data_IF_515751193619
#
_entry.id   IF_515751193619
#
_cell.length_a   1.000
_cell.length_b   1.000
_cell.length_c   1.000
_cell.angle_alpha   90.00
_cell.angle_beta   90.00
_cell.angle_gamma   90.00
#
_symmetry.space_group_name_H-M   'P 1'
#
loop_
_entity.id
_entity.type
_entity.pdbx_description
1 polymer ?
#
# COMPACT_ATOMS: atom_id res chain seq x y z
N UNK A 1 11.73 19.98 -18.29
CA UNK A 1 12.45 21.50 -17.47
C UNK A 1 13.57 21.82 -17.85
N UNK A 2 13.54 22.39 -18.86
CA UNK A 2 15.08 23.75 -19.40
C UNK A 2 15.44 24.41 -17.92
N UNK A 3 14.99 25.17 -17.18
CA UNK A 3 15.55 25.88 -16.15
C UNK A 3 16.27 25.27 -15.41
N UNK A 4 16.52 23.65 -15.38
CA UNK A 4 17.73 23.13 -14.70
C UNK A 4 19.01 22.99 -15.46
N UNK A 5 19.15 23.19 -16.72
CA UNK A 5 19.90 22.93 -17.22
C UNK A 5 20.50 21.20 -17.42
N UNK A 6 19.60 20.64 -17.47
CA UNK A 6 20.10 19.05 -17.35
C UNK A 6 18.85 18.07 -18.38
N UNK A 7 19.58 17.04 -19.00
CA UNK A 7 18.40 16.32 -19.46
C UNK A 7 17.16 15.35 -18.68
N UNK A 8 16.21 14.51 -19.55
CA UNK A 8 15.64 14.24 -18.49
C UNK A 8 16.27 12.66 -18.01
N UNK A 9 17.30 12.43 -18.69
CA UNK A 9 17.57 10.55 -17.69
C UNK A 9 17.98 11.42 -16.73
N UNK A 10 19.13 12.22 -16.76
CA UNK A 10 20.16 13.00 -15.59
C UNK A 10 18.75 12.92 -14.61
N UNK A 11 18.14 14.15 -14.59
CA UNK A 11 17.24 14.46 -13.67
C UNK A 11 16.37 13.01 -13.15
N UNK A 12 16.17 11.82 -13.86
CA UNK A 12 15.19 10.65 -13.72
C UNK A 12 16.48 10.02 -12.92
N UNK A 13 17.66 9.86 -13.14
CA UNK A 13 18.82 9.50 -12.29
C UNK A 13 18.97 9.57 -10.70
N UNK A 14 19.25 11.27 -10.93
CA UNK A 14 19.09 11.98 -9.50
C UNK A 14 17.98 11.63 -9.03
N UNK A 15 16.80 11.55 -8.98
CA UNK A 15 15.48 11.21 -8.94
C UNK A 15 15.42 9.61 -7.99
N UNK A 16 16.01 8.91 -8.86
CA UNK A 16 16.29 7.51 -8.34
C UNK A 16 17.21 7.38 -7.32
N UNK A 17 18.24 7.56 -7.38
CA UNK A 17 19.01 8.39 -6.31
C UNK A 17 18.86 8.42 -4.99
N UNK A 18 18.21 9.43 -5.22
CA UNK A 18 17.51 10.47 -4.02
C UNK A 18 16.15 9.53 -3.21
N UNK A 19 15.49 8.66 -4.43
CA UNK A 19 14.57 7.88 -3.74
C UNK A 19 14.96 6.60 -2.69
N UNK A 20 16.15 5.94 -3.23
CA UNK A 20 16.77 4.97 -2.96
C UNK A 20 17.45 5.50 -1.57
N UNK A 21 17.81 6.19 -1.37
CA UNK A 21 18.90 7.11 -0.34
C UNK A 21 17.72 7.42 1.01
N UNK A 22 16.75 7.62 0.52
CA UNK A 22 15.33 7.86 1.51
C UNK A 22 14.79 7.05 2.46
N UNK A 23 14.43 5.97 0.79
CA UNK A 23 14.04 4.64 1.05
C UNK A 23 14.87 3.62 2.24
N UNK A 24 16.12 3.68 2.30
CA UNK A 24 17.35 3.01 2.88
C UNK A 24 17.46 3.64 4.23
N UNK A 25 17.02 4.95 4.50
CA UNK A 25 17.60 5.83 6.14
C UNK A 25 19.02 6.35 5.69
N UNK A 26 19.39 6.03 4.72
CA UNK A 26 20.92 6.86 3.99
C UNK A 26 20.74 8.23 4.49
N UNK A 27 19.89 9.03 4.01
CA UNK A 27 19.57 10.44 4.21
C UNK A 27 18.54 10.76 5.44
N UNK A 28 19.87 11.59 6.44
CA UNK A 28 19.39 12.14 7.68
C UNK A 28 17.96 13.64 7.25
N UNK A 29 16.63 12.34 7.59
CA UNK A 29 15.55 13.33 7.67
C UNK A 29 15.12 14.19 8.82
N UNK A 30 14.72 15.30 8.86
CA UNK A 30 14.52 16.17 10.09
C UNK A 30 12.84 16.15 10.55
N UNK A 31 12.34 16.17 11.31
CA UNK A 31 10.88 15.72 11.62
C UNK A 31 10.55 17.27 11.46
N UNK A 32 10.29 17.98 10.42
CA UNK A 32 9.63 19.11 11.26
C UNK A 32 8.84 19.23 9.21
N UNK A 33 7.82 20.08 9.48
CA UNK A 33 7.31 21.01 8.03
C UNK A 33 6.86 22.33 7.91
N UNK A 34 7.23 23.13 7.04
CA UNK A 34 6.97 24.07 6.28
C UNK A 34 5.77 24.55 5.86
N UNK A 35 5.27 25.76 6.33
CA UNK A 35 4.25 26.24 5.62
C UNK A 35 4.45 27.74 5.08
N UNK A 36 4.29 28.06 3.65
CA UNK A 36 4.50 29.70 3.46
C UNK A 36 3.27 29.68 2.84
N UNK A 37 2.41 30.68 3.28
CA UNK A 37 1.02 31.03 3.10
C UNK A 37 0.88 32.51 2.86
N UNK A 38 0.62 32.87 1.61
CA UNK A 38 0.68 34.04 0.24
C UNK A 38 -0.64 34.37 0.71
N UNK A 39 -1.83 33.66 0.98
CA UNK A 39 -3.29 33.57 0.72
C UNK A 39 -3.87 33.74 2.07
N UNK A 40 -3.30 34.62 3.01
CA UNK A 40 -3.84 34.59 4.72
C UNK A 40 -5.41 34.79 4.45
N UNK A 41 -5.67 35.88 3.68
CA UNK A 41 -7.40 36.14 3.75
C UNK A 41 -7.92 35.42 2.82
N UNK A 42 -7.79 34.30 2.53
CA UNK A 42 -8.71 33.95 1.51
C UNK A 42 -9.68 32.94 2.40
N UNK A 43 -11.10 33.13 2.52
CA UNK A 43 -12.01 31.99 3.33
C UNK A 43 -12.50 30.81 2.86
N UNK A 44 -11.65 30.61 1.74
CA UNK A 44 -11.49 29.28 1.73
C UNK A 44 -10.44 28.00 2.60
N UNK A 45 -9.22 28.96 3.16
CA UNK A 45 -8.10 28.41 3.77
C UNK A 45 -6.94 27.39 3.18
N UNK A 46 -6.36 27.84 2.18
CA UNK A 46 -5.96 27.13 1.22
C UNK A 46 -4.59 26.38 2.00
N UNK A 47 -3.77 26.73 2.82
CA UNK A 47 -2.95 26.86 3.97
C UNK A 47 -3.07 25.64 4.72
N UNK A 48 -4.99 25.75 5.03
CA UNK A 48 -5.54 24.48 5.76
C UNK A 48 -4.85 22.84 5.51
N UNK A 49 -4.22 22.82 3.94
CA UNK A 49 -3.87 21.46 3.60
C UNK A 49 -2.73 21.01 4.51
N UNK A 50 -1.16 22.48 4.41
CA UNK A 50 -0.30 21.98 4.83
C UNK A 50 -0.39 21.72 6.53
N UNK A 51 -1.01 22.80 7.25
CA UNK A 51 -1.35 23.03 8.52
C UNK A 51 -2.07 21.57 9.09
N UNK A 52 -3.61 20.85 8.76
CA UNK A 52 -4.24 19.45 8.89
C UNK A 52 -2.94 19.04 8.32
N UNK A 53 -2.58 18.49 8.21
CA UNK A 53 -1.80 17.40 7.35
C UNK A 53 -0.63 17.34 8.58
N UNK A 54 0.29 18.35 8.42
CA UNK A 54 1.50 18.58 8.95
C UNK A 54 1.56 18.01 10.39
N UNK A 55 0.63 18.39 11.51
CA UNK A 55 0.62 18.14 12.87
C UNK A 55 0.65 16.68 13.27
N UNK A 56 -0.55 15.46 12.65
CA UNK A 56 -0.72 14.16 12.67
C UNK A 56 1.28 13.71 12.50
N UNK A 57 2.06 14.14 11.15
CA UNK A 57 2.51 13.26 10.46
C UNK A 57 4.14 13.91 11.45
N UNK A 58 4.15 15.36 11.79
CA UNK A 58 5.46 15.33 12.46
C UNK A 58 5.55 16.03 13.78
N UNK A 59 4.38 16.36 14.39
CA UNK A 59 4.07 17.29 15.63
C UNK A 59 3.73 18.52 15.27
N UNK A 60 2.91 19.02 16.13
CA UNK A 60 2.19 20.50 15.75
C UNK A 60 3.33 21.45 16.53
N UNK A 61 4.16 21.14 17.32
CA UNK A 61 5.58 22.14 17.83
C UNK A 61 6.75 21.92 16.74
N UNK A 62 6.37 21.01 15.57
CA UNK A 62 7.32 20.82 14.64
C UNK A 62 6.89 21.52 13.24
N UNK A 63 5.81 22.10 12.91
CA UNK A 63 5.38 23.29 11.95
C UNK A 63 5.41 24.24 12.01
N UNK A 64 6.14 25.12 10.67
CA UNK A 64 6.46 26.67 11.36
C UNK A 64 6.05 27.15 9.84
N UNK A 65 5.90 28.49 10.31
CA UNK A 65 5.73 29.13 8.99
C UNK A 65 7.05 30.03 8.59
N UNK A 66 7.30 30.21 7.58
CA UNK A 66 8.34 30.57 6.82
C UNK A 66 8.33 30.59 4.91
N UNK A 67 8.74 31.73 4.87
CA UNK A 67 9.43 31.72 3.39
C UNK A 67 9.64 30.19 2.94
N UNK A 68 9.57 29.67 2.07
CA UNK A 68 9.69 28.01 1.41
C UNK A 68 11.01 28.07 0.69
N UNK A 69 11.34 29.04 -0.07
CA UNK A 69 12.69 28.69 -1.04
C UNK A 69 13.86 28.90 0.05
N UNK A 70 13.74 29.95 0.53
CA UNK A 70 15.15 30.25 1.22
C UNK A 70 15.26 29.35 2.71
N UNK A 71 14.34 28.64 3.05
CA UNK A 71 14.33 28.20 4.29
C UNK A 71 14.71 26.62 3.85
N UNK A 72 14.22 26.13 2.70
CA UNK A 72 14.79 24.81 2.32
C UNK A 72 15.80 24.77 1.68
N UNK A 73 16.53 26.16 0.99
CA UNK A 73 18.15 26.03 0.64
C UNK A 73 18.84 26.10 1.67
N UNK A 74 18.66 26.29 3.29
CA UNK A 74 20.00 26.01 3.80
C UNK A 74 18.94 24.99 5.19
N UNK A 75 18.01 24.31 5.32
CA UNK A 75 17.25 23.89 6.05
C UNK A 75 16.63 22.42 5.57
N UNK A 76 16.74 21.35 6.51
CA UNK A 76 15.57 20.21 5.95
C UNK A 76 14.30 19.85 6.74
N UNK A 77 13.81 20.25 5.68
CA UNK A 77 12.47 19.61 6.25
C UNK A 77 11.52 18.27 5.62
N UNK A 78 10.82 17.46 6.74
CA UNK A 78 10.38 16.34 5.86
C UNK A 78 9.21 16.63 4.93
N UNK A 79 8.02 17.78 5.37
CA UNK A 79 7.16 18.02 4.67
C UNK A 79 7.00 19.37 4.40
N UNK A 80 6.84 20.38 3.06
CA UNK A 80 6.75 21.36 2.82
C UNK A 80 5.56 21.57 2.30
N UNK A 81 4.63 22.99 2.36
CA UNK A 81 3.57 23.88 1.92
C UNK A 81 3.87 25.34 1.90
N UNK A 82 3.78 25.40 0.29
CA UNK A 82 3.78 26.76 -0.57
C UNK A 82 2.32 27.20 -1.07
N UNK A 83 1.90 28.40 -0.95
CA UNK A 83 0.95 28.86 -1.60
C UNK A 83 1.10 30.19 -2.11
N UNK A 84 0.35 30.94 -3.23
CA UNK A 84 0.10 32.05 -3.79
C UNK A 84 -0.46 32.08 -5.10
N UNK A 85 -0.26 33.38 -5.71
CA UNK A 85 -1.11 33.57 -6.81
C UNK A 85 0.01 33.14 -8.09
N UNK A 86 -0.14 32.07 -8.60
CA UNK A 86 0.30 31.06 -9.60
C UNK A 86 0.62 31.49 -11.16
N UNK A 87 1.40 31.26 -12.10
CA UNK A 87 1.83 30.85 -13.60
C UNK A 87 1.86 29.87 -13.52
N UNK A 88 2.53 28.85 -14.62
CA UNK A 88 3.24 27.81 -15.31
C UNK A 88 4.79 27.90 -14.73
N UNK A 89 5.28 28.99 -14.08
CA UNK A 89 6.82 29.09 -13.96
C UNK A 89 6.66 29.53 -12.35
N UNK A 90 6.03 30.67 -11.59
CA UNK A 90 5.88 31.45 -10.04
C UNK A 90 5.10 31.16 -9.49
N UNK A 91 5.21 31.14 -7.99
CA UNK A 91 4.15 31.57 -7.59
C UNK A 91 4.54 32.59 -6.65
N UNK A 92 3.47 33.09 -6.51
CA UNK A 92 3.42 34.67 -5.54
C UNK A 92 3.86 34.61 -4.05
N UNK A 93 5.09 35.28 -3.90
CA UNK A 93 5.24 35.00 -2.31
C UNK A 93 6.29 33.95 -2.05
N UNK A 94 5.88 32.68 -2.89
CA UNK A 94 7.18 31.56 -3.09
C UNK A 94 8.23 31.53 -3.95
N UNK A 95 8.19 32.00 -5.03
CA UNK A 95 9.38 31.64 -5.82
C UNK A 95 9.01 31.41 -7.13
N UNK A 96 9.83 31.24 -8.06
CA UNK A 96 10.20 30.44 -9.74
C UNK A 96 10.85 29.44 -9.74
N UNK A 97 10.21 28.63 -10.95
CA UNK A 97 11.17 27.41 -11.23
C UNK A 97 12.74 27.96 -11.73
N UNK A 98 13.20 28.81 -11.73
CA UNK A 98 14.79 29.34 -11.63
C UNK A 98 15.30 29.26 -10.89
N UNK A 99 14.40 29.86 -9.20
CA UNK A 99 14.59 30.14 -7.76
C UNK A 99 14.84 28.45 -7.41
N UNK A 100 14.03 27.53 -7.93
CA UNK A 100 13.93 26.20 -7.57
C UNK A 100 15.43 25.34 -8.18
N UNK A 101 15.45 25.68 -9.62
CA UNK A 101 16.62 25.37 -10.09
C UNK A 101 18.41 25.47 -9.77
N UNK A 102 18.06 26.95 -9.06
CA UNK A 102 19.15 27.33 -8.31
C UNK A 102 19.75 27.94 -6.99
N UNK A 103 19.02 26.69 -6.07
CA UNK A 103 18.46 26.84 -5.15
C UNK A 103 18.81 25.01 -4.13
N UNK A 104 19.31 24.70 -3.69
CA UNK A 104 18.62 23.28 -2.56
C UNK A 104 17.10 23.32 -2.46
N UNK A 105 16.59 22.11 -2.66
CA UNK A 105 15.05 21.62 -2.08
C UNK A 105 14.83 21.05 -0.99
N UNK A 106 15.61 21.07 -0.06
CA UNK A 106 15.32 20.27 1.39
C UNK A 106 14.14 20.18 1.88
N UNK A 107 13.59 19.39 0.49
CA UNK A 107 11.76 18.87 1.36
C UNK A 107 11.34 17.90 0.62
N UNK A 108 11.54 16.88 1.49
CA UNK A 108 10.79 15.14 0.82
C UNK A 108 9.91 15.25 -0.06
N UNK A 109 8.24 15.74 0.79
CA UNK A 109 7.22 15.62 0.10
C UNK A 109 6.90 17.14 0.40
N UNK A 110 6.78 18.11 -1.25
CA UNK A 110 6.05 19.25 -1.35
C UNK A 110 4.78 19.70 -1.50
N UNK A 111 3.88 20.33 -1.11
CA UNK A 111 3.02 20.41 -1.39
C UNK A 111 2.72 21.81 -2.25
N UNK A 112 2.26 22.11 -2.96
CA UNK A 112 2.03 23.86 -3.67
C UNK A 112 0.77 23.92 -4.60
N UNK A 113 -0.05 25.14 -4.34
CA UNK A 113 -1.24 26.06 -4.11
C UNK A 113 -1.03 26.86 -5.29
N UNK A 114 -1.48 27.06 -6.08
CA UNK A 114 -1.48 28.45 -7.50
C UNK A 114 -2.32 27.89 -8.48
N UNK A 115 -2.49 28.86 -9.03
CA UNK A 115 -2.83 28.96 -11.13
C UNK A 115 -2.10 28.36 -11.61
N UNK A 116 -2.39 27.42 -12.86
CA UNK A 116 -1.58 26.84 -13.91
C UNK A 116 -0.66 25.83 -13.37
N UNK A 117 -0.71 25.54 -12.15
CA UNK A 117 -0.04 24.54 -11.86
C UNK A 117 0.12 23.23 -12.50
N UNK A 118 -1.56 23.19 -12.60
CA UNK A 118 -1.27 21.34 -12.96
C UNK A 118 -1.31 21.44 -14.70
N UNK A 119 -1.02 22.33 -15.34
CA UNK A 119 -0.43 22.81 -16.52
C UNK A 119 0.37 22.03 -16.93
N UNK A 120 0.90 20.79 -16.39
CA UNK A 120 2.27 19.98 -16.43
C UNK A 120 3.08 19.84 -17.73
N UNK A 121 1.94 19.75 -18.60
CA UNK A 121 2.44 19.63 -20.74
C UNK A 121 3.42 20.90 -20.62
N UNK A 122 3.94 21.93 -19.79
CA UNK A 122 4.66 23.00 -20.08
C UNK A 122 6.21 23.06 -19.46
N UNK A 123 6.66 23.18 -20.83
CA UNK A 123 8.11 23.08 -20.46
C UNK A 123 8.77 23.23 -19.23
N UNK A 124 8.57 23.81 -18.60
CA UNK A 124 8.61 24.25 -17.38
C UNK A 124 7.58 24.54 -16.47
N UNK A 125 7.46 23.84 -15.62
CA UNK A 125 6.14 23.99 -14.67
C UNK A 125 6.61 23.86 -13.25
N UNK A 126 6.15 24.81 -12.33
CA UNK A 126 6.34 25.17 -11.05
C UNK A 126 5.82 24.26 -9.93
N UNK A 127 4.87 23.44 -10.54
CA UNK A 127 4.65 22.13 -9.39
C UNK A 127 5.71 21.10 -9.64
N UNK A 128 6.37 20.87 -10.74
CA UNK A 128 7.09 19.96 -11.65
C UNK A 128 8.74 20.16 -10.56
N UNK A 129 9.00 21.68 -10.87
CA UNK A 129 10.32 21.59 -10.36
C UNK A 129 10.85 21.50 -9.32
N UNK A 130 10.25 20.84 -8.09
CA UNK A 130 10.79 20.11 -6.82
C UNK A 130 11.42 19.03 -7.24
N UNK A 131 10.55 17.90 -8.01
CA UNK A 131 11.18 16.51 -8.22
C UNK A 131 12.85 16.50 -9.18
N UNK A 132 12.96 17.97 -9.97
CA UNK A 132 13.83 18.41 -10.61
C UNK A 132 14.87 18.45 -10.12
N UNK A 133 15.33 18.95 -8.60
CA UNK A 133 16.41 19.61 -7.80
C UNK A 133 16.68 18.30 -7.09
N UNK A 134 18.48 18.16 -7.43
CA UNK A 134 19.29 16.89 -6.65
C UNK A 134 19.34 17.19 -5.34
N UNK A 135 18.63 17.78 -4.21
CA UNK A 135 18.10 17.79 -2.62
C UNK A 135 16.92 17.71 -2.90
N UNK A 136 16.69 17.16 -1.41
CA UNK A 136 15.69 15.92 -1.32
C UNK A 136 14.15 16.87 -1.87
N UNK A 137 13.38 16.81 -2.91
CA UNK A 137 12.15 16.60 -3.07
C UNK A 137 12.03 15.23 -4.18
N UNK A 138 10.96 14.30 -3.25
CA UNK A 138 10.56 12.84 -3.86
C UNK A 138 8.82 13.17 -4.27
N UNK A 139 7.99 13.81 -3.81
CA UNK A 139 6.73 13.99 -3.86
C UNK A 139 6.75 15.23 -4.77
N UNK A 140 5.82 15.59 -5.36
CA UNK A 140 5.25 17.81 -5.67
C UNK A 140 3.91 17.13 -6.04
N UNK A 141 2.72 17.48 -5.12
CA UNK A 141 1.44 17.76 -5.97
C UNK A 141 0.81 18.94 -5.35
N UNK A 142 -0.19 19.31 -6.30
CA UNK A 142 -0.91 20.09 -6.21
C UNK A 142 -2.15 19.83 -4.95
N UNK A 143 -2.33 21.10 -4.09
CA UNK A 143 -3.75 20.93 -3.06
C UNK A 143 -4.07 22.05 -2.16
N UNK A 144 -5.26 22.18 -2.20
CA UNK A 144 -5.92 22.68 -1.53
C UNK A 144 -7.35 22.45 -2.37
N UNK A 145 -7.40 22.40 -3.68
CA UNK A 145 -8.97 22.55 -4.71
C UNK A 145 -8.64 21.07 -5.16
N UNK A 146 -8.84 19.92 -4.74
CA UNK A 146 -9.63 19.68 -3.20
C UNK A 146 -8.25 19.03 -2.50
N UNK A 147 -8.84 19.11 -0.80
CA UNK A 147 -8.32 18.61 0.19
C UNK A 147 -7.35 17.32 0.09
N UNK A 148 -6.33 17.20 0.40
CA UNK A 148 -5.73 16.17 0.29
C UNK A 148 -6.09 15.88 1.90
N UNK A 149 -5.89 14.45 1.99
CA UNK A 149 -5.64 13.41 3.71
C UNK A 149 -4.58 12.98 3.51
N UNK A 150 -3.43 12.82 4.75
CA UNK A 150 -2.07 12.50 4.59
C UNK A 150 -1.68 11.53 5.40
N UNK A 151 -2.24 12.19 7.00
CA UNK A 151 -2.03 11.82 8.14
C UNK A 151 -2.01 10.43 8.45
N UNK A 152 -2.59 9.68 7.25
CA UNK A 152 -2.39 7.67 7.41
C UNK A 152 -0.90 7.39 7.38
N UNK A 153 -0.38 8.35 6.35
CA UNK A 153 1.24 8.15 6.29
C UNK A 153 1.85 7.81 7.97
N UNK A 154 1.13 9.12 8.83
CA UNK A 154 1.43 8.78 10.36
C UNK A 154 1.88 7.57 11.13
N UNK A 155 1.31 6.47 10.37
CA UNK A 155 1.01 5.07 10.58
C UNK A 155 1.69 4.14 9.95
N UNK A 156 2.06 4.51 8.94
CA UNK A 156 3.30 3.56 7.74
C UNK A 156 2.74 3.39 6.56
N UNK A 157 1.54 3.57 6.84
CA UNK A 157 0.82 3.71 5.08
C UNK A 157 1.62 4.64 4.19
N UNK A 158 1.64 4.48 3.07
CA UNK A 158 2.51 4.95 1.84
C UNK A 158 1.53 6.37 1.04
N UNK A 159 2.22 7.02 0.75
CA UNK A 159 1.51 8.12 0.32
C UNK A 159 0.84 7.79 -1.14
N UNK A 160 0.72 7.00 -1.42
CA UNK A 160 -0.12 6.17 -2.82
C UNK A 160 -1.68 6.00 -2.17
N UNK A 161 -1.51 5.25 -0.73
CA UNK A 161 -3.07 4.70 -0.03
C UNK A 161 -3.82 6.33 0.51
N UNK A 162 -2.99 7.26 0.88
CA UNK A 162 -3.51 8.54 0.87
C UNK A 162 -4.05 9.34 -0.10
N UNK A 163 -3.38 8.87 -1.72
CA UNK A 163 -3.77 9.65 -2.56
C UNK A 163 -4.88 8.94 -2.81
N UNK A 164 -4.83 8.02 -2.56
CA UNK A 164 -6.43 6.89 -3.17
C UNK A 164 -7.29 7.37 -2.68
N UNK A 165 -7.13 7.41 -1.04
CA UNK A 165 -8.22 7.80 -0.61
C UNK A 165 -8.85 9.41 -0.45
N UNK A 166 -7.81 10.14 -0.59
CA UNK A 166 -7.88 11.60 -0.98
C UNK A 166 -8.95 11.44 -2.91
N UNK A 167 -8.64 10.96 -3.57
CA UNK A 167 -8.87 11.01 -4.88
C UNK A 167 -10.79 10.59 -4.71
N UNK A 168 -10.85 9.65 -3.52
CA UNK A 168 -12.32 8.90 -2.88
C UNK A 168 -12.93 9.59 -2.48
N UNK A 169 -12.41 10.78 -1.57
CA UNK A 169 -13.28 11.13 -0.38
C UNK A 169 -14.46 11.89 -1.25
N UNK A 170 -15.38 12.07 -1.06
CA UNK A 170 -16.70 12.20 -1.08
C UNK A 170 -17.09 13.64 -0.12
N UNK A 171 -16.43 13.86 1.35
CA UNK A 171 -16.75 14.63 2.25
C UNK A 171 -17.69 13.65 3.03
N UNK A 172 -17.74 12.60 3.17
CA UNK A 172 -18.98 12.04 4.64
C UNK A 172 -18.14 11.99 5.36
N UNK A 173 -16.54 11.20 5.14
CA UNK A 173 -15.22 11.06 6.03
C UNK A 173 -14.72 11.90 6.49
N UNK A 174 -14.03 13.41 5.22
CA UNK A 174 -13.38 13.85 5.29
C UNK A 174 -14.35 15.47 4.82
N UNK A 175 -14.56 16.26 5.87
CA UNK A 175 -15.12 17.58 5.74
C UNK A 175 -14.04 18.79 5.35
N UNK A 176 -14.59 19.29 4.78
CA UNK A 176 -13.37 20.89 4.81
C UNK A 176 -14.51 22.00 4.00
N UNK A 177 -14.03 23.23 4.27
CA UNK A 177 -14.87 24.35 3.67
C UNK A 177 -14.99 24.51 2.13
N UNK A 178 -13.90 23.60 1.66
CA UNK A 178 -14.02 23.20 0.34
C UNK A 178 -14.09 21.96 -0.29
N UNK A 179 -14.93 21.13 0.66
CA UNK A 179 -15.28 20.23 -0.06
C UNK A 179 -16.14 19.78 -1.08
N UNK A 180 -17.11 20.80 -1.46
CA UNK A 180 -17.61 20.59 -2.69
C UNK A 180 -16.41 20.66 -3.99
N UNK A 181 -15.52 20.74 -4.22
CA UNK A 181 -14.75 20.17 -4.74
C UNK A 181 -14.34 18.69 -4.71
N UNK A 182 -14.29 17.88 -4.07
CA UNK A 182 -14.45 16.51 -3.62
C UNK A 182 -14.58 15.97 -5.01
N UNK A 183 -14.14 15.11 -6.17
CA UNK A 183 -14.04 14.18 -6.61
C UNK A 183 -14.45 14.93 -8.10
N UNK A 184 -14.75 16.57 -8.02
CA UNK A 184 -15.07 16.76 -9.28
C UNK A 184 -13.39 17.90 -10.12
N UNK A 185 -12.84 17.97 -9.08
CA UNK A 185 -11.17 18.78 -9.64
C UNK A 185 -10.00 17.25 -9.30
N UNK A 186 -9.59 17.39 -10.59
CA UNK A 186 -8.78 16.40 -10.82
C UNK A 186 -7.26 16.89 -9.31
N UNK A 187 -7.24 15.25 -8.67
CA UNK A 187 -6.08 14.64 -8.14
C UNK A 187 -4.83 14.04 -8.39
N UNK A 188 -3.26 14.77 -8.49
CA UNK A 188 -2.78 14.14 -9.17
C UNK A 188 -1.25 14.13 -8.35
N UNK A 189 -0.75 13.11 -8.01
CA UNK A 189 0.41 12.84 -6.95
C UNK A 189 1.48 12.67 -8.11
N UNK A 190 2.72 13.80 -8.19
CA UNK A 190 3.49 13.11 -9.29
C UNK A 190 4.60 12.96 -8.20
N UNK A 191 5.61 12.03 -8.61
CA UNK A 191 6.50 10.71 -7.54
C UNK A 191 5.82 9.86 -6.94
N UNK A 192 6.57 9.05 -6.18
CA UNK A 192 6.69 7.74 -6.18
C UNK A 192 5.44 7.16 -5.17
N UNK A 193 4.34 6.43 -5.41
CA UNK A 193 3.66 6.25 -4.64
C UNK A 193 3.82 5.48 -3.36
N UNK A 194 4.74 4.80 -3.27
CA UNK A 194 5.08 3.70 -2.26
C UNK A 194 6.02 4.41 -1.00
N UNK A 195 6.22 5.80 -1.45
CA UNK A 195 6.56 6.40 -0.52
C UNK A 195 5.94 6.68 1.14
N UNK A 196 6.84 6.48 1.91
CA UNK A 196 6.25 6.55 3.51
C UNK A 196 7.12 7.94 3.79
N UNK A 197 6.42 8.09 5.07
CA UNK A 197 6.89 9.24 6.18
C UNK A 197 8.29 8.71 6.95
N UNK A 198 8.28 7.83 7.23
CA UNK A 198 9.65 7.31 7.75
C UNK A 198 9.75 5.48 7.08
N UNK A 199 11.17 5.43 7.55
CA UNK A 199 12.14 4.15 6.86
C UNK A 199 12.80 3.99 7.85
N UNK A 200 13.11 2.72 7.80
CA UNK A 200 13.95 1.38 8.99
C UNK A 200 14.98 1.26 8.22
N UNK A 201 16.42 1.50 8.66
CA UNK A 201 17.37 1.51 8.00
C UNK A 201 17.48 -0.24 7.63
N UNK A 202 17.63 -0.95 6.60
CA UNK A 202 17.36 -1.97 6.08
C UNK A 202 19.07 -3.03 7.14
N UNK A 203 19.23 -4.02 6.75
CA UNK A 203 19.74 -5.30 7.22
C UNK A 203 21.21 -5.01 6.45
N UNK A 204 22.78 -4.71 6.52
CA UNK A 204 23.09 -4.65 5.47
C UNK A 204 23.59 -5.48 4.10
N UNK A 205 23.63 -6.67 5.10
CA UNK A 205 23.88 -8.07 4.35
C UNK A 205 23.11 -9.10 4.43
N UNK A 206 22.74 -9.75 3.82
CA UNK A 206 22.26 -11.52 4.05
C UNK A 206 23.38 -12.45 3.44
N UNK A 207 23.60 -13.73 4.04
CA UNK A 207 24.43 -14.88 3.71
C UNK A 207 23.58 -16.14 4.19
N UNK A 208 23.94 -17.45 2.96
CA UNK A 208 23.31 -18.38 3.19
C UNK A 208 23.82 -19.18 3.13
N UNK A 209 23.66 -20.53 4.05
CA UNK A 209 24.72 -21.50 3.99
C UNK A 209 23.27 -22.82 4.09
N UNK A 210 23.67 -23.61 3.48
CA UNK A 210 23.28 -24.96 3.13
C UNK A 210 23.91 -26.52 3.82
N UNK A 211 22.46 -26.55 4.54
CA UNK A 211 22.50 -28.13 5.70
C UNK A 211 21.77 -29.14 4.77
N UNK A 212 22.02 -29.89 4.38
CA UNK A 212 21.26 -30.97 3.99
C UNK A 212 20.09 -31.97 5.01
N UNK A 213 20.86 -31.61 5.99
CA UNK A 213 20.20 -32.17 7.33
C UNK A 213 19.68 -31.23 8.19
N UNK A 214 19.78 -29.65 7.48
CA UNK A 214 18.62 -28.73 8.32
C UNK A 214 18.32 -27.57 7.32
N UNK A 215 18.08 -27.75 6.03
CA UNK A 215 17.47 -26.83 5.26
C UNK A 215 18.95 -25.37 4.75
N UNK A 216 18.27 -24.20 4.72
CA UNK A 216 18.53 -23.44 4.73
C UNK A 216 18.97 -22.27 5.83
N UNK A 217 20.36 -22.14 6.24
CA UNK A 217 20.27 -21.04 7.00
C UNK A 217 21.17 -19.59 6.71
N UNK A 218 19.86 -18.84 7.25
CA UNK A 218 20.21 -17.64 6.68
C UNK A 218 20.53 -16.79 7.65
N UNK A 219 21.44 -15.78 7.61
CA UNK A 219 22.10 -15.11 8.77
C UNK A 219 22.83 -13.97 7.67
N UNK A 220 22.68 -12.82 8.91
CA UNK A 220 22.43 -11.14 8.38
C UNK A 220 23.35 -10.90 8.96
N UNK A 221 23.53 -9.75 8.80
CA UNK A 221 24.53 -8.29 9.11
C UNK A 221 23.11 -7.13 10.34
N UNK A 222 23.68 -7.03 11.94
CA UNK A 222 22.29 -6.57 12.46
C UNK A 222 22.23 -4.86 11.57
N UNK A 223 20.83 -4.69 11.79
CA UNK A 223 20.81 -3.48 10.78
C UNK A 223 21.38 -2.34 12.00
N UNK A 224 21.67 -1.23 11.17
CA UNK A 224 22.44 -0.29 12.34
C UNK A 224 21.27 0.89 12.46
N UNK A 225 20.03 0.39 12.34
CA UNK A 225 18.71 0.88 13.05
C UNK A 225 18.69 0.79 14.44
N UNK A 226 18.61 2.36 15.57
CA UNK A 226 18.49 2.30 16.74
C UNK A 226 16.76 1.79 16.95
N UNK A 227 17.01 0.80 18.20
CA UNK A 227 15.88 0.36 18.61
C UNK A 227 15.23 -0.75 18.01
N UNK A 228 15.68 -1.59 17.14
CA UNK A 228 15.22 -2.84 16.13
C UNK A 228 14.51 -3.94 17.16
N UNK A 229 13.47 -3.72 16.98
CA UNK A 229 12.82 -4.89 17.81
C UNK A 229 13.18 -6.60 17.41
N UNK A 230 13.82 -6.39 16.60
CA UNK A 230 13.99 -7.71 15.66
C UNK A 230 13.85 -7.91 14.09
N UNK A 231 13.79 -9.02 13.96
CA UNK A 231 14.12 -9.54 12.04
C UNK A 231 12.71 -10.41 11.42
N UNK A 232 12.65 -10.21 10.51
CA UNK A 232 11.40 -11.10 9.85
C UNK A 232 12.63 -11.76 8.59
N UNK A 233 12.09 -13.29 8.14
CA UNK A 233 12.83 -13.99 7.00
C UNK A 233 11.58 -14.21 6.14
N UNK A 234 11.65 -13.61 4.89
CA UNK A 234 11.16 -14.56 3.84
C UNK A 234 11.71 -15.25 2.93
N UNK A 235 10.63 -16.04 2.12
CA UNK A 235 11.38 -16.53 0.98
C UNK A 235 10.57 -16.39 -0.41
N UNK A 236 11.34 -16.33 -1.46
CA UNK A 236 10.34 -16.68 -2.72
C UNK A 236 10.87 -17.67 -3.86
N UNK A 237 10.48 -17.96 -4.65
CA UNK A 237 11.16 -18.83 -5.82
C UNK A 237 11.65 -18.35 -6.51
N UNK A 238 11.30 -16.55 -6.70
CA UNK A 238 12.11 -15.58 -7.94
C UNK A 238 12.81 -14.53 -7.37
N UNK A 239 13.70 -13.74 -7.84
CA UNK A 239 14.00 -12.86 -7.37
C UNK A 239 13.40 -11.25 -7.06
N UNK A 240 12.20 -11.60 -8.09
CA UNK A 240 10.83 -10.31 -7.53
C UNK A 240 9.56 -10.91 -7.90
N UNK A 241 9.53 -12.47 -7.26
CA UNK A 241 8.50 -12.74 -7.19
C UNK A 241 7.86 -12.34 -5.81
N UNK A 242 6.33 -13.13 -5.45
CA UNK A 242 6.09 -13.28 -4.29
C UNK A 242 6.95 -13.71 -2.88
N UNK A 243 7.22 -12.75 -2.05
CA UNK A 243 7.98 -13.46 -1.13
C UNK A 243 6.92 -13.86 0.53
N UNK A 244 6.99 -14.91 0.89
CA UNK A 244 6.26 -15.49 1.45
C UNK A 244 7.13 -15.30 3.03
N UNK A 245 6.78 -15.25 4.29
CA UNK A 245 6.98 -15.39 5.19
C UNK A 245 7.34 -16.28 5.59
N UNK A 246 8.62 -16.73 6.55
CA UNK A 246 9.08 -18.10 6.76
C UNK A 246 9.24 -17.68 8.45
N UNK A 247 9.41 -16.51 8.97
CA UNK A 247 9.76 -16.76 10.32
C UNK A 247 8.72 -16.06 11.05
N UNK A 248 8.92 -16.53 12.35
CA UNK A 248 8.27 -15.45 13.36
C UNK A 248 9.02 -14.21 13.39
N UNK A 249 8.96 -13.34 14.76
CA UNK A 249 9.85 -12.33 14.81
C UNK A 249 11.49 -13.02 15.33
N UNK A 250 12.23 -13.08 15.06
CA UNK A 250 14.01 -13.17 15.21
C UNK A 250 14.39 -11.94 15.79
N UNK A 251 15.09 -12.30 17.29
CA UNK A 251 15.95 -11.24 17.81
C UNK A 251 17.28 -11.17 17.61
N UNK A 252 17.36 -12.25 17.22
CA UNK A 252 19.18 -12.93 16.54
C UNK A 252 19.25 -12.28 15.05
N UNK A 253 20.56 -12.61 14.43
CA UNK A 253 20.79 -12.40 13.50
C UNK A 253 20.97 -13.74 12.65
N UNK A 254 20.58 -14.66 13.20
CA UNK A 254 20.19 -16.31 11.77
C UNK A 254 19.40 -16.88 12.06
N UNK A 255 18.81 -17.19 11.08
CA UNK A 255 17.58 -17.93 11.28
C UNK A 255 17.33 -19.50 10.05
N UNK A 256 16.98 -20.61 10.61
CA UNK A 256 16.74 -21.85 9.87
C UNK A 256 15.49 -22.56 9.24
N UNK A 257 15.54 -22.04 8.01
CA UNK A 257 14.36 -22.94 7.64
C UNK A 257 14.66 -24.33 7.04
N UNK A 258 13.96 -25.27 7.95
CA UNK A 258 13.92 -26.69 7.64
C UNK A 258 13.08 -27.43 6.70
N UNK A 259 11.73 -26.44 6.02
CA UNK A 259 10.96 -26.93 5.13
C UNK A 259 11.05 -26.79 3.56
N UNK A 260 10.95 -27.47 2.50
CA UNK A 260 10.86 -27.08 1.26
C UNK A 260 11.05 -28.00 0.47
N UNK A 261 10.59 -28.12 -1.45
CA UNK A 261 11.33 -29.11 -1.85
C UNK A 261 13.06 -27.99 -1.98
N UNK A 262 13.84 -29.30 -2.86
CA UNK A 262 15.39 -28.75 -3.15
C UNK A 262 14.65 -28.01 -4.27
N UNK A 263 15.73 -26.85 -4.27
CA UNK A 263 15.73 -25.70 -5.38
C UNK A 263 16.41 -24.53 -4.73
N UNK A 264 16.55 -23.47 -5.70
CA UNK A 264 17.08 -22.28 -5.58
C UNK A 264 15.76 -21.59 -4.75
N UNK A 265 15.94 -20.94 -4.34
CA UNK A 265 15.19 -20.03 -3.27
C UNK A 265 16.22 -18.73 -3.35
N UNK A 266 15.15 -17.19 -3.24
CA UNK A 266 15.69 -16.14 -2.38
C UNK A 266 14.64 -15.84 -1.07
N UNK A 267 16.02 -15.81 -0.44
CA UNK A 267 15.44 -15.21 1.03
C UNK A 267 15.67 -13.20 1.28
N UNK A 268 14.82 -13.27 1.70
CA UNK A 268 14.96 -11.73 2.18
C UNK A 268 14.68 -11.14 3.80
N UNK A 269 15.43 -10.50 4.68
CA UNK A 269 15.73 -10.06 5.75
C UNK A 269 14.82 -8.91 5.52
N UNK A 270 14.38 -8.78 6.88
CA UNK A 270 13.71 -7.03 7.17
C UNK A 270 14.01 -6.53 8.52
N UNK A 271 14.12 -5.38 9.08
CA UNK A 271 14.43 -5.44 10.29
C UNK A 271 13.13 -4.57 10.74
N UNK A 272 12.71 -4.89 11.72
CA UNK A 272 11.54 -4.49 12.24
C UNK A 272 11.73 -3.70 13.90
N UNK A 273 10.78 -1.99 13.87
CA UNK A 273 11.11 -1.36 15.10
C UNK A 273 9.62 -0.68 15.21
N UNK A 274 9.66 -1.00 16.56
CA UNK A 274 8.50 0.16 17.12
C UNK A 274 8.56 1.47 16.76
N UNK A 275 7.65 1.74 15.52
CA UNK A 275 7.49 3.21 15.44
C UNK A 275 6.61 4.07 16.05
N UNK A 276 7.02 5.32 16.82
CA UNK A 276 5.99 6.08 17.65
C UNK A 276 6.24 7.15 16.57
N UNK A 277 4.58 8.01 16.45
CA UNK A 277 4.81 9.47 16.27
C UNK A 277 3.46 9.81 16.80
N UNK A 278 3.37 11.27 16.58
CA UNK A 278 2.32 12.19 16.96
C UNK A 278 0.97 11.25 16.96
N UNK A 279 0.98 10.83 15.76
CA UNK A 279 -0.85 10.16 15.73
C UNK A 279 -0.99 8.37 16.14
N UNK A 280 0.31 7.88 16.96
CA UNK A 280 0.22 6.42 17.31
C UNK A 280 1.66 5.87 17.28
N UNK A 281 1.03 4.38 17.36
CA UNK A 281 2.73 3.38 17.59
C UNK A 281 1.85 2.25 16.62
N UNK A 282 3.25 2.16 15.27
CA UNK A 282 3.50 1.01 14.88
C UNK A 282 4.32 -0.19 14.85
N UNK A 283 4.65 -1.07 14.28
CA UNK A 283 5.32 -1.49 13.46
C UNK A 283 5.75 -1.30 12.55
N UNK A 284 7.68 -0.46 12.41
CA UNK A 284 7.94 -0.36 11.05
C UNK A 284 8.56 -1.34 10.35
N UNK A 285 8.45 -1.61 9.38
CA UNK A 285 9.62 -2.60 9.00
C UNK A 285 10.50 -1.93 7.68
N UNK A 286 11.77 -2.17 7.67
CA UNK A 286 12.24 -1.79 6.81
C UNK A 286 12.32 -2.21 5.26
N UNK A 287 13.05 -1.87 4.29
CA UNK A 287 12.74 -2.99 3.21
C UNK A 287 13.83 -3.89 3.11
N UNK A 288 13.52 -4.91 2.58
CA UNK A 288 14.33 -6.21 2.31
C UNK A 288 16.01 -6.05 1.82
N UNK A 289 16.73 -6.73 2.25
CA UNK A 289 18.31 -7.20 1.88
C UNK A 289 17.80 -8.93 1.28
N UNK A 290 18.32 -9.22 0.03
CA UNK A 290 18.11 -10.76 -0.48
C UNK A 290 19.01 -11.10 -0.59
N UNK A 291 19.19 -12.86 -0.74
CA UNK A 291 20.23 -13.36 -1.33
C UNK A 291 19.42 -14.26 -1.82
N UNK A 292 20.73 -15.57 -2.80
CA UNK A 292 19.85 -16.85 -3.37
C UNK A 292 20.71 -17.77 -3.25
N UNK A 293 20.14 -18.99 -3.19
CA UNK A 293 20.98 -19.84 -3.09
C UNK A 293 20.51 -21.44 -3.17
N UNK A 294 20.81 -22.43 -3.68
CA UNK A 294 20.72 -23.60 -4.17
C UNK A 294 20.03 -24.62 -2.33
N UNK A 295 19.09 -25.09 -2.03
CA UNK A 295 19.24 -25.74 -1.24
C UNK A 295 18.25 -26.58 -1.27
N UNK A 296 18.71 -28.03 -0.04
CA UNK A 296 17.91 -29.08 -0.10
C UNK A 296 17.47 -29.27 1.62
N UNK A 297 16.21 -29.62 1.64
CA UNK A 297 15.57 -29.17 2.79
C UNK A 297 14.92 -31.13 3.21
N UNK A 298 15.30 -31.23 4.83
CA UNK A 298 15.20 -32.58 5.20
C UNK A 298 13.59 -32.69 5.52
N UNK A 299 12.49 -31.56 5.31
CA UNK A 299 11.18 -31.82 5.29
C UNK A 299 10.29 -30.65 4.10
N UNK A 300 9.42 -31.48 4.08
CA UNK A 300 8.43 -30.93 2.98
C UNK A 300 7.91 -29.71 3.69
N UNK A 301 7.37 -28.70 2.76
CA UNK A 301 6.39 -27.61 3.98
C UNK A 301 4.91 -28.29 3.76
N UNK A 302 4.64 -28.47 4.84
CA UNK A 302 3.04 -28.99 5.28
C UNK A 302 2.48 -27.37 5.09
N UNK A 303 2.83 -26.58 3.90
CA UNK A 303 1.46 -26.59 3.49
C UNK A 303 0.15 -27.10 2.91
N UNK A 304 -0.42 -27.48 3.58
CA UNK A 304 -1.60 -28.12 3.44
C UNK A 304 -2.54 -26.68 3.11
N UNK A 305 -2.35 -26.62 1.87
CA UNK A 305 -3.86 -25.76 0.97
C UNK A 305 -4.98 -26.55 1.63
N UNK A 306 -5.46 -26.10 2.76
CA UNK A 306 -6.84 -26.55 3.30
C UNK A 306 -7.52 -27.24 2.23
N UNK A 307 -7.38 -28.77 2.16
CA UNK A 307 -8.28 -29.60 0.81
C UNK A 307 -9.19 -29.15 0.56
N UNK A 308 -10.30 -28.04 -0.36
CA UNK A 308 -11.28 -27.61 0.09
C UNK A 308 -12.16 -29.01 -0.17
N UNK A 309 -13.07 -29.01 0.44
CA UNK A 309 -13.82 -30.39 0.72
C UNK A 309 -14.96 -30.69 -0.24
N UNK A 310 -14.53 -29.48 -1.27
CA UNK A 310 -15.81 -29.23 -2.50
C UNK A 310 -14.58 -28.33 -3.16
N UNK A 311 -14.40 -29.56 -4.52
CA UNK A 311 -13.78 -29.22 -5.59
C UNK A 311 -14.00 -27.93 -6.64
N UNK A 312 -15.70 -28.16 -7.07
CA UNK A 312 -16.95 -28.10 -8.09
C UNK A 312 -18.40 -28.36 -6.77
N UNK A 313 -19.24 -27.33 -7.70
CA UNK A 313 -20.83 -27.39 -7.52
C UNK A 313 -20.97 -26.92 -8.86
N UNK A 314 -22.26 -27.77 -9.18
CA UNK A 314 -22.88 -27.26 -9.98
C UNK A 314 -24.22 -27.93 -10.09
N UNK A 315 -25.58 -26.99 -10.66
CA UNK A 315 -26.91 -27.10 -10.49
C UNK A 315 -27.61 -27.19 -12.14
N UNK A 316 -28.03 -27.98 -12.23
CA UNK A 316 -28.84 -28.22 -13.76
C UNK A 316 -30.35 -28.89 -13.68
N UNK A 317 -31.21 -28.81 -14.27
CA UNK A 317 -31.42 -27.43 -15.11
C UNK A 317 -31.24 -26.22 -14.09
N UNK A 318 -31.25 -25.49 -14.94
CA UNK A 318 -31.51 -24.04 -14.15
C UNK A 318 -31.43 -22.97 -15.08
N UNK A 319 -32.55 -22.55 -15.71
CA UNK A 319 -34.11 -22.51 -14.44
C UNK A 319 -34.59 -23.80 -14.39
N UNK A 320 -35.41 -24.45 -13.44
CA UNK A 320 -35.98 -25.26 -12.85
C UNK A 320 -37.65 -24.86 -12.56
N UNK A 321 -38.46 -25.81 -12.53
CA UNK A 321 -40.33 -25.88 -11.73
C UNK A 321 -40.12 -26.49 -10.75
N UNK A 322 -39.66 -27.74 -10.75
CA UNK A 322 -39.92 -28.64 -9.59
C UNK A 322 -38.72 -29.43 -8.32
N UNK A 323 -37.82 -29.48 -9.80
CA UNK A 323 -36.72 -30.58 -9.04
C UNK A 323 -35.33 -30.01 -9.93
N UNK A 324 -34.07 -29.58 -9.60
CA UNK A 324 -32.72 -29.63 -9.80
C UNK A 324 -31.99 -30.41 -9.18
N UNK A 325 -30.84 -30.74 -9.81
CA UNK A 325 -29.52 -31.54 -9.80
C UNK A 325 -28.52 -31.08 -9.51
N UNK A 326 -28.40 -31.25 -7.76
CA UNK A 326 -27.26 -30.76 -7.47
C UNK A 326 -25.70 -31.63 -7.89
N UNK A 327 -24.95 -31.29 -8.14
CA UNK A 327 -23.41 -32.27 -8.43
C UNK A 327 -22.80 -31.29 -7.42
N UNK A 328 -22.12 -32.04 -6.61
CA UNK A 328 -20.82 -31.53 -6.17
C UNK A 328 -19.71 -32.69 -5.94
N UNK A 329 -18.52 -31.93 -6.79
CA UNK A 329 -17.19 -32.88 -6.98
C UNK A 329 -16.73 -32.64 -5.36
N UNK A 330 -16.48 -33.68 -4.73
CA UNK A 330 -16.19 -33.75 -3.49
C UNK A 330 -14.57 -34.33 -3.52
N UNK A 331 -13.51 -33.18 -2.77
CA UNK A 331 -12.06 -33.69 -2.48
C UNK A 331 -11.74 -34.70 -1.57
N UNK A 332 -12.82 -34.72 -0.79
CA UNK A 332 -12.71 -36.07 0.65
C UNK A 332 -14.13 -36.39 1.18
N UNK A 333 -13.92 -37.09 1.83
CA UNK A 333 -15.15 -38.29 2.78
C UNK A 333 -15.34 -37.08 3.53
N UNK A 334 -16.99 -36.07 3.60
CA UNK A 334 -17.16 -35.56 4.33
C UNK A 334 -18.37 -35.49 4.42
N UNK A 335 -19.07 -34.96 5.59
CA UNK A 335 -21.01 -34.16 5.68
C UNK A 335 -20.46 -32.96 4.91
N UNK A 336 -21.34 -32.93 3.82
CA UNK A 336 -22.07 -31.60 3.19
C UNK A 336 -23.66 -31.04 3.80
N UNK A 337 -23.51 -29.36 4.44
CA UNK A 337 -24.42 -28.77 4.05
C UNK A 337 -25.27 -28.21 3.47
N UNK A 338 -26.31 -28.30 2.85
CA UNK A 338 -26.79 -27.85 1.37
C UNK A 338 -28.47 -26.46 2.35
N UNK A 339 -27.81 -25.61 1.82
CA UNK A 339 -29.18 -24.31 2.35
C UNK A 339 -29.57 -23.61 0.89
N UNK A 340 -30.97 -23.29 1.12
CA UNK A 340 -31.62 -22.84 0.20
C UNK A 340 -32.12 -21.20 0.59
N UNK A 341 -31.51 -20.10 0.11
CA UNK A 341 -32.02 -19.16 0.88
C UNK A 341 -33.19 -18.11 -0.59
N UNK A 342 -33.70 -17.22 0.25
CA UNK A 342 -34.47 -16.32 -0.79
C UNK A 342 -33.21 -15.48 -0.81
N UNK A 343 -33.17 -14.54 -1.87
CA UNK A 343 -32.81 -12.88 -2.02
C UNK A 343 -32.65 -11.65 -0.89
N UNK A 344 -33.18 -12.12 0.58
CA UNK A 344 -33.62 -11.52 1.67
C UNK A 344 -32.73 -11.90 2.78
N UNK A 345 -32.05 -13.40 2.25
CA UNK A 345 -31.54 -14.22 3.32
C UNK A 345 -32.13 -15.13 4.09
N UNK A 346 -33.75 -15.27 3.97
CA UNK A 346 -34.23 -16.48 4.34
C UNK A 346 -33.81 -17.51 4.31
N UNK A 347 -33.43 -18.54 4.99
CA UNK A 347 -33.72 -19.88 4.70
C UNK A 347 -34.62 -20.90 4.62
N UNK A 348 -35.07 -20.93 3.01
CA UNK A 348 -36.23 -21.65 2.83
C UNK A 348 -36.27 -23.37 2.52
N UNK A 349 -34.65 -24.00 2.56
CA UNK A 349 -34.44 -25.48 2.61
C UNK A 349 -33.51 -25.37 3.08
N UNK A 350 -33.10 -26.59 3.68
CA UNK A 350 -31.91 -27.12 4.35
C UNK A 350 -32.10 -28.86 4.14
N UNK A 351 -30.20 -29.45 3.50
CA UNK A 351 -30.36 -30.70 3.39
C UNK A 351 -28.93 -31.36 4.12
N UNK A 352 -29.13 -31.99 4.78
CA UNK A 352 -27.87 -32.85 4.95
C UNK A 352 -27.34 -34.09 4.15
N UNK A 353 -26.32 -34.15 3.67
CA UNK A 353 -25.59 -35.61 3.03
C UNK A 353 -24.44 -35.67 3.08
N UNK A 354 -23.31 -37.29 2.84
CA UNK A 354 -22.56 -37.40 2.53
C UNK A 354 -21.68 -37.45 1.85
N UNK A 355 -20.59 -36.45 1.87
CA UNK A 355 -19.92 -35.81 0.85
C UNK A 355 -18.95 -37.67 0.42
N UNK A 356 -18.44 -38.11 -0.68
CA UNK A 356 -17.29 -38.67 -1.16
C UNK A 356 -16.71 -38.12 -2.00
N UNK A 357 -15.52 -38.60 -1.69
CA UNK A 357 -14.45 -38.01 -2.49
C UNK A 357 -14.93 -38.45 -4.44
N UNK A 358 -15.16 -37.29 -5.43
CA UNK A 358 -15.43 -37.38 -7.17
C UNK A 358 -16.69 -36.76 -6.66
N UNK A 359 -17.53 -37.31 -8.26
CA UNK A 359 -18.90 -36.69 -8.06
C UNK A 359 -19.93 -37.53 -7.46
N UNK A 360 -20.56 -36.53 -6.89
CA UNK A 360 -21.86 -36.69 -5.82
C UNK A 360 -22.88 -36.11 -6.16
N UNK A 361 -24.27 -36.63 -6.68
CA UNK A 361 -25.49 -36.53 -7.05
C UNK A 361 -26.39 -36.26 -6.08
N UNK A 362 -27.49 -34.82 -5.88
CA UNK A 362 -28.19 -35.22 -5.03
C UNK A 362 -29.14 -34.30 -5.59
N UNK A 363 -30.39 -34.88 -5.55
CA UNK A 363 -31.86 -33.78 -6.20
C UNK A 363 -32.33 -33.06 -5.21
N UNK A 364 -32.89 -31.87 -5.27
CA UNK A 364 -33.50 -31.33 -4.51
C UNK A 364 -34.48 -31.00 -5.46
N UNK A 365 -35.71 -31.23 -4.29
CA UNK A 365 -37.11 -30.69 -4.76
C UNK A 365 -37.41 -29.22 -3.95
N UNK A 366 -37.98 -28.33 -5.18
CA UNK A 366 -38.29 -27.18 -5.13
C UNK A 366 -39.51 -26.97 -5.19
N UNK A 367 -40.05 -27.74 -5.60
CA UNK A 367 -41.72 -27.88 -5.95
C UNK A 367 -42.73 -26.62 -4.89
N UNK A 368 -42.31 -27.02 -4.07
CA UNK A 368 -42.63 -26.17 -2.37
C UNK A 368 -42.38 -24.32 -2.58
N UNK A 369 -41.16 -23.95 -3.11
CA UNK A 369 -40.87 -22.84 -3.39
C UNK A 369 -41.53 -22.19 -4.08
N UNK A 370 -41.31 -20.72 -3.18
CA UNK A 370 -42.61 -19.84 -5.03
C UNK A 370 -41.43 -19.18 -6.12
N UNK A 371 -42.34 -18.78 -7.08
CA UNK A 371 -41.48 -18.63 -8.62
C UNK A 371 -40.55 -17.75 -7.79
N UNK A 372 -39.46 -17.72 -8.01
CA UNK A 372 -38.30 -16.55 -8.06
C UNK A 372 -36.61 -17.41 -7.98
N UNK A 373 -36.52 -15.81 -7.36
CA UNK A 373 -34.25 -16.41 -7.51
C UNK A 373 -34.26 -16.98 -6.05
N UNK A 374 -33.23 -17.82 -5.66
CA UNK A 374 -32.81 -18.29 -4.83
C UNK A 374 -31.11 -18.72 -4.84
N UNK A 375 -30.28 -18.57 -3.31
CA UNK A 375 -28.98 -18.81 -3.33
C UNK A 375 -28.90 -20.38 -2.79
N UNK A 376 -28.23 -21.27 -3.53
CA UNK A 376 -28.23 -22.91 -2.90
C UNK A 376 -26.49 -22.41 -2.45
N UNK A 377 -26.37 -22.97 -1.59
CA UNK A 377 -25.10 -22.93 -1.10
C UNK A 377 -24.61 -24.50 -0.38
N UNK A 378 -23.40 -24.86 -0.27
CA UNK A 378 -23.06 -26.16 0.00
C UNK A 378 -21.64 -25.82 0.62
N UNK A 379 -21.97 -26.12 2.08
CA UNK A 379 -21.05 -26.03 3.13
C UNK A 379 -20.31 -27.48 3.31
N UNK A 380 -19.26 -27.67 3.58
CA UNK A 380 -18.51 -29.31 3.78
C UNK A 380 -16.96 -28.60 4.61
N UNK A 381 -16.97 -29.13 5.61
CA UNK A 381 -15.76 -28.60 6.39
C UNK A 381 -15.42 -27.21 6.39
N UNK A 382 -14.50 -26.78 5.89
CA UNK A 382 -14.20 -25.41 5.92
C UNK A 382 -14.24 -24.73 4.20
N UNK A 383 -14.91 -25.50 3.05
CA UNK A 383 -14.91 -25.01 2.19
C UNK A 383 -16.54 -24.60 2.27
N UNK A 384 -17.26 -23.33 1.21
CA UNK A 384 -17.96 -22.71 1.23
C UNK A 384 -18.33 -22.43 -0.53
N UNK A 385 -19.58 -23.18 -0.86
CA UNK A 385 -19.99 -22.68 -2.69
C UNK A 385 -21.38 -22.28 -2.52
N UNK A 386 -21.75 -21.03 -3.00
CA UNK A 386 -23.20 -20.73 -3.74
C UNK A 386 -23.14 -20.21 -5.07
N UNK A 387 -24.21 -20.97 -5.26
CA UNK A 387 -24.90 -20.86 -6.57
C UNK A 387 -26.61 -20.21 -6.76
N UNK A 388 -26.66 -19.82 -8.06
CA UNK A 388 -27.57 -19.09 -7.83
C UNK A 388 -28.52 -19.90 -8.65
N UNK A 389 -30.03 -19.67 -8.15
CA UNK A 389 -31.41 -20.75 -8.61
C UNK A 389 -32.20 -19.69 -9.24
N UNK A 390 -32.88 -20.37 -10.42
CA UNK A 390 -34.14 -19.84 -10.56
C UNK A 390 -35.08 -20.67 -10.69
N UNK A 391 -36.22 -20.66 -10.25
CA UNK A 391 -37.30 -20.74 -10.10
C UNK A 391 -38.73 -20.80 -10.83
N UNK A 392 -38.94 -21.21 -11.87
CA UNK A 392 -40.39 -21.34 -12.46
C UNK A 392 -41.33 -21.69 -12.51
N UNK A 393 -42.37 -21.20 -12.84
CA UNK A 393 -44.35 -21.95 -12.77
C UNK A 393 -43.85 -22.86 -13.63
#
# INVERSE_FOLDING_TARGET
MPAFGKTEEQMMKSYLNKAHQYKTGALAVNKRALVDDNFKSMPEGFAGNGWRNFAPLVGSNNVEEKDLISTLNTEFHQWAYGCGAGSYTSCSGVGTTANIAANDMKAVFTILFGSYFGDWNYKNNFLRAPLCADEPSLASFWAARPNWFLHHMALGENIGYSTRLSQNNNGSLYATPITSLARIVSTALMGDPSLRTEYVKPVPSVTLGGDSTKGAVVSWTASPEVGVAGYYVYRSTSEFGEYKLRSGRVTGTTYTDSFGAPGTYWYMVRASKLQTTPSGTYYNMSLGTSASGTFQYPFFDLGVPAIASIAEVQLYPNPAKESVQLVITGAENTTAHITITDMQGKVMAKKEMQLTMGNNLEQLDISTLPAGMYMVQVQAGNSRKTLKLARTY
#
